data_IF_213647429246
#
_entry.id   IF_213647429246
#
_cell.length_a   1.000
_cell.length_b   1.000
_cell.length_c   1.000
_cell.angle_alpha   90.00
_cell.angle_beta   90.00
_cell.angle_gamma   90.00
#
_symmetry.space_group_name_H-M   'P 1'
#
loop_
_entity.id
_entity.type
_entity.pdbx_description
1 polymer ?
#
# COMPACT_ATOMS: atom_id res chain seq x y z
N UNK A 1 10.52 61.35 7.34
CA UNK A 1 9.35 60.88 6.27
C UNK A 1 8.86 59.48 6.15
N UNK A 2 7.75 59.09 7.24
CA UNK A 2 7.64 57.71 7.46
C UNK A 2 6.95 57.39 6.01
N UNK A 3 7.25 56.48 6.03
CA UNK A 3 6.57 55.35 4.45
C UNK A 3 5.60 54.39 4.79
N UNK A 4 4.45 55.54 5.02
CA UNK A 4 3.11 54.96 4.67
C UNK A 4 2.26 53.12 4.02
N UNK A 5 3.77 52.78 2.82
CA UNK A 5 3.32 51.40 2.31
C UNK A 5 3.04 50.69 3.03
N UNK A 6 3.57 49.90 4.40
CA UNK A 6 3.50 49.08 5.02
C UNK A 6 2.28 49.03 5.69
N UNK A 7 1.13 50.01 5.52
CA UNK A 7 0.02 50.07 6.36
C UNK A 7 -1.50 49.27 4.81
N UNK A 8 -1.05 48.57 4.45
CA UNK A 8 -2.06 47.47 3.46
C UNK A 8 -2.84 46.44 3.95
N UNK A 9 -3.71 46.90 4.74
CA UNK A 9 -4.52 46.35 6.14
C UNK A 9 -4.94 45.12 4.82
N UNK A 10 -4.80 43.87 5.38
CA UNK A 10 -4.99 42.62 4.23
C UNK A 10 -6.91 43.08 4.03
N UNK A 11 -7.25 43.01 2.85
CA UNK A 11 -8.69 43.33 2.53
C UNK A 11 -9.10 42.15 3.09
N UNK A 12 -10.45 43.04 4.10
CA UNK A 12 -11.16 41.83 4.75
C UNK A 12 -12.30 40.51 3.95
N UNK A 13 -12.46 41.12 2.82
CA UNK A 13 -13.25 40.33 1.54
C UNK A 13 -12.25 38.67 0.96
N UNK A 14 -11.07 39.44 1.40
CA UNK A 14 -10.14 38.10 0.72
C UNK A 14 -9.95 37.44 1.83
N UNK A 15 -9.89 37.63 3.23
CA UNK A 15 -9.90 36.18 4.33
C UNK A 15 -11.38 36.29 4.54
N UNK A 16 -12.38 36.50 4.47
CA UNK A 16 -14.08 35.81 4.30
C UNK A 16 -14.12 35.13 3.09
N UNK A 17 -13.93 34.99 2.18
CA UNK A 17 -13.92 34.12 0.72
C UNK A 17 -13.24 33.00 1.25
N UNK A 18 -11.66 33.46 1.61
CA UNK A 18 -10.80 31.94 2.40
C UNK A 18 -11.55 31.17 2.82
N UNK A 19 -11.91 32.11 4.28
CA UNK A 19 -12.52 31.32 5.37
C UNK A 19 -13.93 30.37 4.63
N UNK A 20 -15.04 30.71 4.11
CA UNK A 20 -15.95 30.32 3.64
C UNK A 20 -15.54 28.96 2.85
N UNK A 21 -14.18 28.95 1.92
CA UNK A 21 -13.94 28.02 0.72
C UNK A 21 -13.25 27.26 1.63
N UNK A 22 -12.58 27.43 2.83
CA UNK A 22 -11.58 26.35 3.83
C UNK A 22 -12.83 25.48 4.47
N UNK A 23 -14.39 25.83 5.21
CA UNK A 23 -15.35 25.44 5.59
C UNK A 23 -16.11 24.95 5.05
N UNK A 24 -15.77 24.85 3.45
CA UNK A 24 -16.42 23.84 2.67
C UNK A 24 -15.32 22.67 2.15
N UNK A 25 -14.35 23.61 2.16
CA UNK A 25 -13.26 22.50 1.78
C UNK A 25 -12.79 21.20 2.91
N UNK A 26 -13.02 21.28 3.96
CA UNK A 26 -13.00 21.07 5.36
C UNK A 26 -14.54 19.79 5.72
N UNK A 27 -15.34 20.58 5.25
CA UNK A 27 -16.80 19.88 5.21
C UNK A 27 -16.51 18.52 4.20
N UNK A 28 -15.85 18.94 3.09
CA UNK A 28 -15.95 18.03 2.13
C UNK A 28 -15.11 16.81 2.27
N UNK A 29 -13.69 17.23 3.18
CA UNK A 29 -12.80 16.25 3.92
C UNK A 29 -13.49 15.46 4.60
N UNK A 30 -14.20 15.91 5.27
CA UNK A 30 -14.83 15.15 6.66
C UNK A 30 -15.86 14.26 6.09
N UNK A 31 -16.58 14.28 5.02
CA UNK A 31 -17.60 13.85 4.44
C UNK A 31 -16.71 12.54 4.24
N UNK A 32 -15.67 12.67 3.05
CA UNK A 32 -14.62 12.21 2.78
C UNK A 32 -14.60 10.75 3.70
N UNK A 33 -13.70 11.25 4.40
CA UNK A 33 -13.08 10.42 5.33
C UNK A 33 -14.19 9.75 6.18
N UNK A 34 -15.23 10.30 6.72
CA UNK A 34 -16.22 9.23 6.88
C UNK A 34 -16.89 8.14 5.71
N UNK A 35 -16.87 8.44 4.54
CA UNK A 35 -17.63 7.13 3.43
C UNK A 35 -16.14 6.62 3.86
N UNK A 36 -14.54 6.41 3.57
CA UNK A 36 -13.53 5.37 4.31
C UNK A 36 -13.59 5.13 5.21
N UNK A 37 -13.94 5.59 6.39
CA UNK A 37 -13.96 5.16 8.13
C UNK A 37 -14.91 4.14 7.94
N UNK A 38 -16.38 4.57 7.38
CA UNK A 38 -17.14 3.45 7.81
C UNK A 38 -17.11 2.06 7.17
N UNK A 39 -16.49 1.34 6.29
CA UNK A 39 -16.32 0.08 5.93
C UNK A 39 -15.16 -0.41 7.04
N UNK A 40 -14.44 0.18 7.61
CA UNK A 40 -13.55 -0.16 8.36
C UNK A 40 -14.31 -0.23 9.69
N UNK A 41 -14.56 0.59 9.81
CA UNK A 41 -15.58 0.29 11.75
C UNK A 41 -16.41 -0.77 11.33
N UNK A 42 -16.98 -1.11 10.08
CA UNK A 42 -17.96 -2.26 9.97
C UNK A 42 -17.42 -3.23 9.93
N UNK A 43 -16.05 -3.67 9.43
CA UNK A 43 -14.91 -4.73 9.53
C UNK A 43 -14.46 -4.91 11.18
N UNK A 44 -14.24 -4.03 11.78
CA UNK A 44 -13.81 -3.84 12.92
C UNK A 44 -15.40 -5.18 14.17
N UNK A 45 -16.37 -4.21 13.80
CA UNK A 45 -17.80 -4.70 14.30
C UNK A 45 -17.57 -6.37 13.99
N UNK A 46 -18.05 -6.69 12.71
CA UNK A 46 -17.90 -7.73 12.44
C UNK A 46 -16.79 -8.62 12.51
N UNK A 47 -15.55 -8.22 12.77
CA UNK A 47 -14.47 -8.98 13.64
C UNK A 47 -15.37 -10.08 15.16
N UNK A 48 -16.31 -9.13 15.57
CA UNK A 48 -16.62 -9.24 17.13
C UNK A 48 -18.16 -10.18 16.87
N UNK A 49 -18.84 -10.30 15.66
CA UNK A 49 -19.91 -11.07 15.27
C UNK A 49 -19.83 -12.37 14.84
N UNK A 50 -21.00 -13.20 15.34
CA UNK A 50 -21.20 -14.63 14.89
C UNK A 50 -21.41 -14.74 13.19
N UNK A 51 -20.68 -15.85 12.93
CA UNK A 51 -21.31 -16.19 10.97
C UNK A 51 -22.98 -15.72 11.03
N UNK A 52 -23.92 -16.14 12.17
CA UNK A 52 -25.02 -16.17 12.08
C UNK A 52 -25.61 -14.38 12.02
N UNK A 53 -24.99 -13.53 12.97
CA UNK A 53 -25.08 -12.11 13.22
C UNK A 53 -24.94 -11.30 11.81
N UNK A 54 -23.51 -12.15 11.32
CA UNK A 54 -23.66 -11.30 10.16
C UNK A 54 -24.52 -11.19 8.96
N UNK A 55 -24.99 -12.69 9.19
CA UNK A 55 -25.82 -12.47 7.87
C UNK A 55 -27.58 -11.84 8.17
N UNK A 56 -27.83 -12.04 9.60
CA UNK A 56 -29.00 -11.20 10.24
C UNK A 56 -28.86 -9.52 10.57
N UNK A 57 -27.79 -9.15 10.94
CA UNK A 57 -27.49 -7.78 10.72
C UNK A 57 -26.40 -7.31 10.38
N UNK A 58 -25.95 -7.04 9.50
CA UNK A 58 -24.87 -6.96 9.02
C UNK A 58 -24.02 -5.79 9.21
N UNK A 59 -24.65 -4.52 9.01
CA UNK A 59 -24.73 -2.99 9.42
C UNK A 59 -24.92 -2.90 11.15
N UNK A 60 -25.34 -3.69 11.94
CA UNK A 60 -25.95 -3.63 13.26
C UNK A 60 -24.60 -3.59 14.46
N UNK A 61 -24.52 -3.23 15.77
CA UNK A 61 -23.81 -3.71 16.67
C UNK A 61 -23.66 -5.03 16.83
N UNK A 62 -22.40 -5.53 17.54
CA UNK A 62 -22.49 -6.87 17.79
C UNK A 62 -23.35 -7.14 18.99
N UNK A 63 -23.78 -8.27 19.15
CA UNK A 63 -24.47 -8.62 20.46
C UNK A 63 -23.40 -8.80 22.01
N UNK A 64 -22.13 -9.21 21.47
CA UNK A 64 -21.46 -9.28 23.03
C UNK A 64 -20.02 -9.26 21.97
N UNK A 65 -19.33 -8.19 22.56
CA UNK A 65 -17.78 -8.12 22.32
C UNK A 65 -16.79 -9.26 23.27
N UNK A 66 -16.68 -10.27 22.26
CA UNK A 66 -16.17 -11.30 22.68
C UNK A 66 -14.91 -11.76 21.98
N UNK A 67 -13.31 -12.00 22.77
CA UNK A 67 -12.29 -12.40 22.22
C UNK A 67 -12.26 -13.80 21.57
N UNK A 68 -13.19 -14.35 22.06
CA UNK A 68 -13.84 -15.92 21.96
C UNK A 68 -13.22 -16.23 19.99
N UNK A 69 -13.48 -15.51 19.34
CA UNK A 69 -13.02 -15.81 17.88
C UNK A 69 -11.87 -15.59 17.51
N UNK A 70 -11.28 -14.70 17.98
CA UNK A 70 -9.95 -14.97 17.87
C UNK A 70 -9.13 -15.39 18.57
N UNK A 71 -9.36 -15.74 19.34
CA UNK A 71 -8.27 -17.14 20.20
C UNK A 71 -9.05 -18.51 19.49
N UNK A 72 -9.69 -18.38 18.83
CA UNK A 72 -10.42 -19.82 17.68
C UNK A 72 -9.65 -19.54 16.42
N UNK A 73 -9.30 -18.49 15.68
CA UNK A 73 -8.84 -17.83 14.46
C UNK A 73 -7.36 -18.34 14.93
N UNK A 74 -6.58 -17.74 16.20
CA UNK A 74 -5.58 -18.36 16.11
C UNK A 74 -4.93 -19.26 16.33
N UNK A 75 -5.90 -20.38 17.37
CA UNK A 75 -5.28 -21.88 17.50
C UNK A 75 -5.88 -23.20 16.54
N UNK A 76 -6.48 -22.54 15.89
CA UNK A 76 -7.68 -23.71 15.17
C UNK A 76 -7.85 -22.90 13.81
N UNK A 77 -6.95 -22.09 13.16
CA UNK A 77 -6.99 -21.52 11.75
C UNK A 77 -5.76 -21.71 11.84
N UNK A 78 -4.61 -21.82 11.91
CA UNK A 78 -2.94 -22.31 11.78
C UNK A 78 -2.95 -20.36 11.32
N UNK A 79 -3.24 -19.49 12.37
CA UNK A 79 -3.23 -17.98 11.76
C UNK A 79 -2.01 -18.00 12.27
N UNK A 80 -0.95 -18.40 13.08
CA UNK A 80 0.38 -18.16 13.35
C UNK A 80 1.03 -18.62 12.43
N UNK A 81 0.74 -19.44 11.37
CA UNK A 81 1.90 -19.97 10.34
C UNK A 81 1.79 -19.20 9.09
N UNK A 82 0.19 -18.75 8.89
CA UNK A 82 0.03 -17.79 7.62
C UNK A 82 0.71 -16.49 8.18
N UNK A 83 0.27 -15.73 9.27
CA UNK A 83 1.42 -14.54 9.96
C UNK A 83 2.57 -14.01 9.39
N UNK A 84 3.08 -15.43 10.01
CA UNK A 84 4.97 -15.42 10.31
C UNK A 84 5.24 -15.47 9.02
N UNK A 85 4.20 -16.26 7.94
CA UNK A 85 5.45 -16.69 6.53
C UNK A 85 4.61 -15.41 6.04
N UNK A 86 3.49 -14.40 6.45
CA UNK A 86 3.47 -13.56 5.50
C UNK A 86 4.69 -11.81 5.77
N UNK A 87 4.93 -11.88 7.20
CA UNK A 87 5.68 -11.24 7.42
C UNK A 87 7.39 -11.40 7.01
N UNK A 88 7.12 -12.80 7.49
CA UNK A 88 9.34 -13.68 6.57
C UNK A 88 9.05 -12.64 5.00
N UNK A 89 7.90 -13.26 3.98
CA UNK A 89 7.90 -13.07 2.91
C UNK A 89 8.35 -11.51 2.29
N UNK A 90 7.70 -10.37 2.96
CA UNK A 90 7.83 -9.31 2.85
C UNK A 90 8.84 -8.65 2.99
N UNK A 91 9.00 -8.96 4.38
CA UNK A 91 10.64 -8.10 5.14
C UNK A 91 11.94 -8.71 3.99
N UNK A 92 11.51 -9.67 3.41
CA UNK A 92 12.80 -10.61 3.04
C UNK A 92 13.00 -10.05 1.32
N UNK A 93 11.37 -10.10 1.39
CA UNK A 93 11.51 -9.09 -0.44
C UNK A 93 11.88 -7.96 -0.21
N UNK A 94 11.34 -6.88 0.59
CA UNK A 94 11.58 -5.66 0.57
C UNK A 94 13.06 -5.78 0.68
N UNK A 95 13.63 -6.36 2.01
CA UNK A 95 15.87 -6.01 1.91
C UNK A 95 15.51 -6.06 0.58
N UNK A 96 15.74 -7.53 -0.03
CA UNK A 96 16.46 -7.78 -1.35
C UNK A 96 15.74 -6.57 -2.58
N UNK A 97 14.85 -6.39 -2.90
CA UNK A 97 14.27 -4.92 -3.59
C UNK A 97 15.11 -3.76 -3.48
N UNK A 98 14.68 -3.69 -1.85
CA UNK A 98 15.85 -2.45 -1.87
C UNK A 98 16.70 -2.06 -1.76
N UNK A 99 17.54 -3.44 -1.63
CA UNK A 99 19.29 -3.79 -1.41
C UNK A 99 19.65 -3.55 -3.81
N UNK A 100 18.99 -4.42 -3.87
CA UNK A 100 19.21 -4.25 -5.69
C UNK A 100 18.45 -3.14 -6.36
N UNK A 101 18.04 -2.69 -5.97
CA UNK A 101 16.97 -1.66 -6.60
C UNK A 101 17.69 -0.18 -6.43
N UNK A 102 18.67 -0.07 -5.25
CA UNK A 102 19.32 0.87 -4.37
C UNK A 102 20.44 1.58 -5.54
N UNK A 103 21.17 -0.28 -5.66
CA UNK A 103 22.57 -0.02 -5.95
C UNK A 103 22.11 0.09 -7.77
N UNK A 104 21.15 -0.21 -7.98
CA UNK A 104 20.82 0.33 -9.71
C UNK A 104 20.79 1.42 -10.26
N UNK A 105 19.77 1.49 -8.98
CA UNK A 105 19.55 3.80 -8.99
C UNK A 105 20.68 4.56 -9.14
N UNK A 106 21.49 3.93 -7.89
CA UNK A 106 22.96 4.44 -7.91
C UNK A 106 23.59 4.46 -9.31
N UNK A 107 23.77 3.55 -9.62
CA UNK A 107 24.79 2.88 -10.69
C UNK A 107 24.09 3.90 -12.20
N UNK A 108 22.74 3.75 -12.48
CA UNK A 108 22.59 4.42 -13.35
C UNK A 108 22.85 6.08 -13.24
N UNK A 109 22.38 6.44 -12.16
CA UNK A 109 22.43 8.33 -11.87
C UNK A 109 23.67 8.56 -11.57
N UNK A 110 24.61 8.05 -11.10
CA UNK A 110 26.32 8.33 -10.84
C UNK A 110 27.29 7.93 -12.00
N UNK A 111 26.90 7.02 -12.67
CA UNK A 111 27.97 6.04 -13.77
C UNK A 111 27.44 7.01 -15.00
N UNK A 112 28.97 7.34 -15.62
CA UNK A 112 28.45 7.01 -17.09
C UNK A 112 29.01 5.58 -18.48
N UNK A 113 28.15 4.84 -18.15
CA UNK A 113 29.06 3.31 -19.30
C UNK A 113 28.18 3.47 -20.08
N UNK A 114 28.31 2.65 -21.38
CA UNK A 114 27.77 2.65 -22.43
C UNK A 114 26.27 1.94 -22.30
N UNK A 115 26.28 0.93 -21.54
CA UNK A 115 24.77 0.09 -21.31
C UNK A 115 24.04 0.93 -20.27
N UNK A 116 24.06 1.97 -19.81
CA UNK A 116 23.73 2.96 -19.18
C UNK A 116 22.17 3.31 -20.06
N UNK A 117 21.90 3.79 -20.84
CA UNK A 117 20.44 4.21 -21.67
C UNK A 117 19.67 2.71 -21.86
N UNK A 118 20.27 1.64 -22.22
CA UNK A 118 19.80 0.34 -22.50
C UNK A 118 18.72 -0.13 -20.94
N UNK A 119 19.76 -0.07 -20.11
CA UNK A 119 19.29 -0.50 -18.78
C UNK A 119 18.06 0.51 -18.21
N UNK A 120 17.89 2.13 -18.49
CA UNK A 120 17.45 2.69 -18.15
C UNK A 120 15.88 2.32 -18.90
N UNK A 121 16.33 2.10 -20.15
CA UNK A 121 14.69 1.75 -20.60
C UNK A 121 14.24 0.21 -20.51
N UNK A 122 15.05 -0.39 -20.20
CA UNK A 122 15.05 -1.84 -19.69
C UNK A 122 14.03 -1.37 -18.29
N UNK A 123 14.55 -0.78 -17.41
CA UNK A 123 13.64 -0.56 -16.02
C UNK A 123 12.06 0.01 -16.85
N UNK A 124 12.28 0.94 -17.36
CA UNK A 124 11.06 1.34 -17.99
C UNK A 124 9.95 0.48 -18.51
N UNK A 125 10.03 -0.36 -19.44
CA UNK A 125 9.48 -1.16 -20.14
C UNK A 125 9.04 -2.22 -18.94
N UNK A 126 9.58 -2.33 -18.31
CA UNK A 126 9.37 -3.26 -17.30
C UNK A 126 8.26 -2.65 -16.33
N UNK A 127 8.52 -1.25 -16.12
CA UNK A 127 6.57 -0.43 -15.31
C UNK A 127 5.89 -0.53 -16.33
N UNK A 128 5.91 -0.47 -17.64
CA UNK A 128 4.58 -0.41 -18.84
C UNK A 128 3.95 -1.50 -18.75
N UNK A 129 4.76 -3.39 -18.61
CA UNK A 129 4.17 -4.63 -18.52
C UNK A 129 3.32 -4.91 -17.15
N UNK A 130 2.15 -5.04 -17.61
CA UNK A 130 1.35 -5.10 -16.50
C UNK A 130 1.42 -6.34 -16.19
N UNK A 131 1.82 -6.93 -15.14
CA UNK A 131 2.56 -7.85 -14.74
C UNK A 131 1.41 -9.26 -14.25
N UNK A 132 0.41 -8.97 -14.23
CA UNK A 132 -0.77 -9.68 -14.33
C UNK A 132 -0.85 -10.63 -15.75
N UNK A 133 -0.05 -10.31 -16.84
CA UNK A 133 -0.53 -10.61 -18.13
C UNK A 133 1.03 -11.73 -18.42
N UNK A 134 1.63 -12.09 -16.98
CA UNK A 134 2.94 -12.39 -16.99
C UNK A 134 2.63 -14.43 -15.88
N UNK A 135 1.51 -14.24 -15.05
CA UNK A 135 1.34 -15.05 -14.22
C UNK A 135 2.06 -16.52 -14.95
N UNK A 136 1.34 -16.75 -15.86
CA UNK A 136 1.23 -18.43 -16.38
C UNK A 136 3.18 -18.39 -16.97
N UNK A 137 3.73 -17.99 -17.27
CA UNK A 137 5.13 -17.82 -18.07
C UNK A 137 5.89 -18.35 -16.19
N UNK A 138 5.32 -16.69 -15.50
CA UNK A 138 6.30 -17.22 -14.49
C UNK A 138 5.86 -18.26 -13.11
N UNK A 139 4.61 -18.93 -13.38
CA UNK A 139 4.85 -20.20 -12.64
C UNK A 139 5.40 -21.24 -13.57
N UNK A 140 5.54 -21.01 -14.47
CA UNK A 140 6.42 -22.51 -15.25
C UNK A 140 7.76 -22.17 -15.22
N UNK A 141 8.40 -20.82 -15.13
CA UNK A 141 9.70 -20.65 -14.87
C UNK A 141 10.07 -20.87 -13.43
N UNK A 142 9.33 -20.84 -12.46
CA UNK A 142 9.34 -21.22 -11.12
C UNK A 142 9.05 -22.74 -10.76
N UNK A 143 8.42 -23.53 -11.43
CA UNK A 143 8.46 -24.79 -11.70
C UNK A 143 9.55 -25.35 -11.97
N UNK A 144 10.06 -24.56 -13.20
CA UNK A 144 11.45 -25.23 -14.10
C UNK A 144 12.56 -25.24 -13.11
N UNK A 145 12.67 -24.14 -12.06
CA UNK A 145 13.34 -23.67 -10.90
C UNK A 145 13.58 -24.59 -9.93
N UNK A 146 12.32 -25.52 -9.99
CA UNK A 146 12.29 -26.36 -8.59
C UNK A 146 11.63 -25.10 -7.52
N UNK A 147 11.01 -23.87 -7.44
CA UNK A 147 10.95 -23.23 -6.31
C UNK A 147 9.50 -22.89 -6.08
N UNK A 148 8.46 -24.08 -6.57
CA UNK A 148 7.30 -24.08 -7.01
C UNK A 148 6.51 -24.62 -5.31
N UNK A 149 5.99 -24.20 -4.74
CA UNK A 149 4.98 -23.94 -3.56
C UNK A 149 6.00 -23.70 -2.24
N UNK A 150 7.19 -23.25 -2.77
CA UNK A 150 8.21 -22.62 -1.63
C UNK A 150 7.90 -20.97 -1.44
N UNK A 151 8.13 -20.61 -0.54
CA UNK A 151 8.41 -18.67 -0.07
C UNK A 151 9.32 -18.33 -0.90
N UNK A 152 10.30 -19.04 -1.16
CA UNK A 152 11.43 -18.38 -2.06
C UNK A 152 10.57 -17.97 -3.83
N UNK A 153 9.78 -18.38 -4.05
CA UNK A 153 8.97 -18.43 -5.37
C UNK A 153 8.20 -17.15 -5.23
N UNK A 154 8.07 -16.63 -3.73
CA UNK A 154 7.10 -15.59 -3.60
C UNK A 154 8.18 -14.48 -3.34
N UNK A 155 9.20 -14.63 -2.84
CA UNK A 155 9.87 -13.40 -2.11
C UNK A 155 10.87 -13.16 -3.50
N UNK A 156 11.43 -13.97 -4.41
CA UNK A 156 11.61 -13.68 -5.88
C UNK A 156 10.59 -12.89 -6.80
N UNK A 157 9.69 -13.29 -6.56
CA UNK A 157 8.72 -12.75 -7.49
C UNK A 157 8.28 -10.88 -7.22
N UNK A 158 8.67 -11.14 -5.80
CA UNK A 158 7.58 -9.79 -5.54
C UNK A 158 9.24 -9.02 -5.54
N UNK A 159 10.36 -9.46 -5.41
CA UNK A 159 11.52 -8.41 -5.65
C UNK A 159 11.62 -7.83 -6.91
N UNK A 160 11.48 -9.07 -7.56
CA UNK A 160 11.94 -8.42 -9.21
C UNK A 160 10.77 -7.98 -9.79
N UNK A 161 9.25 -7.88 -9.47
CA UNK A 161 8.81 -7.65 -9.76
C UNK A 161 8.26 -5.70 -9.31
N UNK A 162 8.78 -5.40 -8.14
CA UNK A 162 8.85 -4.14 -7.83
C UNK A 162 9.76 -3.37 -8.21
N UNK A 163 11.10 -3.89 -8.55
CA UNK A 163 12.19 -3.24 -8.64
C UNK A 163 12.70 -2.08 -9.79
N UNK A 164 11.46 -2.73 -11.05
CA UNK A 164 11.22 -1.36 -11.92
C UNK A 164 10.78 -0.09 -11.15
N UNK A 165 9.90 -0.11 -10.67
CA UNK A 165 9.44 1.18 -10.64
C UNK A 165 10.38 1.52 -9.35
N UNK A 166 11.02 1.03 -7.97
CA UNK A 166 11.80 1.36 -6.86
C UNK A 166 13.26 1.87 -7.10
N UNK A 167 13.36 1.88 -8.78
CA UNK A 167 15.00 2.14 -9.27
C UNK A 167 14.43 3.70 -9.86
N UNK A 168 13.01 3.73 -9.97
CA UNK A 168 13.18 5.48 -10.31
C UNK A 168 12.61 5.85 -9.12
#
# INVERSE_FOLDING_TARGET
>A
MIDQTLLAKPDEGQRRRKNASAFFLYAFLIFLALIFICPLILLILTAFKSTREIFMNPFGLPASWSFKTFVRVWQKAHFNIYFFNSILVTLISLALLLFTSTLSAYALARFKFRLNNFLFMLFLAGIMIPIRLGILPLFILMNELGLLDSRWSLILTYAASGMPMSVF
#
